data_IF_265825056561
#
_entry.id   IF_265825056561
#
_cell.length_a   1.000
_cell.length_b   1.000
_cell.length_c   1.000
_cell.angle_alpha   90.00
_cell.angle_beta   90.00
_cell.angle_gamma   90.00
#
_symmetry.space_group_name_H-M   'P 1'
#
loop_
_entity.id
_entity.type
_entity.pdbx_description
1 polymer ?
#
# COMPACT_ATOMS: atom_id res chain seq x y z
N UNK A 1 -25.72 -16.36 40.21
CA UNK A 1 -24.53 -17.36 40.46
C UNK A 1 -24.55 -17.75 39.44
N UNK A 2 -23.88 -17.13 38.07
CA UNK A 2 -23.38 -18.03 37.02
C UNK A 2 -22.15 -17.03 36.44
N UNK A 3 -21.21 -17.87 36.54
CA UNK A 3 -19.72 -17.04 35.78
C UNK A 3 -20.01 -17.11 34.73
N UNK A 4 -19.94 -16.11 33.85
CA UNK A 4 -19.61 -15.95 32.45
C UNK A 4 -17.64 -15.68 32.46
N UNK A 5 -17.53 -16.18 32.22
CA UNK A 5 -16.47 -16.99 31.15
C UNK A 5 -15.54 -15.48 30.04
N UNK A 6 -14.91 -14.86 30.69
CA UNK A 6 -13.87 -14.61 30.16
C UNK A 6 -12.84 -15.11 29.25
N UNK A 7 -13.30 -15.36 28.28
CA UNK A 7 -12.73 -16.30 26.94
C UNK A 7 -12.53 -15.72 25.71
N UNK A 8 -11.89 -15.02 25.00
CA UNK A 8 -11.47 -14.55 23.41
C UNK A 8 -11.94 -13.46 22.72
N UNK A 9 -10.82 -12.53 23.12
CA UNK A 9 -11.02 -11.64 21.97
C UNK A 9 -9.24 -11.06 21.44
N UNK A 10 -8.82 -12.15 21.04
CA UNK A 10 -7.52 -12.33 20.28
C UNK A 10 -7.88 -12.66 19.16
N UNK A 11 -8.23 -11.50 18.58
CA UNK A 11 -8.11 -11.52 17.09
C UNK A 11 -7.79 -10.37 16.12
N UNK A 12 -6.25 -10.95 15.34
CA UNK A 12 -5.79 -9.58 14.51
C UNK A 12 -6.31 -8.37 14.13
N UNK A 13 -5.61 -7.14 15.07
CA UNK A 13 -5.27 -6.21 14.14
C UNK A 13 -4.84 -5.99 13.35
N UNK A 14 -5.23 -6.78 11.81
CA UNK A 14 -4.83 -6.16 10.71
C UNK A 14 -4.19 -4.45 11.15
N UNK A 15 -3.44 -3.90 11.38
CA UNK A 15 -3.16 -2.23 11.12
C UNK A 15 -3.72 -2.32 9.56
N UNK A 16 -4.73 -1.79 9.60
CA UNK A 16 -5.11 -0.82 7.61
C UNK A 16 -4.45 0.46 8.00
N UNK A 17 -3.44 1.39 7.39
CA UNK A 17 -2.81 2.24 7.43
C UNK A 17 -4.31 2.93 7.04
N UNK A 18 -5.43 3.74 7.57
CA UNK A 18 -6.13 4.63 7.52
C UNK A 18 -5.26 5.95 7.60
N UNK A 19 -4.01 6.66 7.15
CA UNK A 19 -3.99 7.62 6.95
C UNK A 19 -4.64 8.60 6.23
N UNK A 20 -5.93 8.96 6.92
CA UNK A 20 -6.77 9.73 6.32
C UNK A 20 -7.36 10.81 7.36
N UNK A 21 -6.81 11.69 8.07
CA UNK A 21 -7.35 12.22 9.37
C UNK A 21 -6.42 13.48 8.59
N UNK A 22 -7.54 14.81 8.07
CA UNK A 22 -6.62 15.97 8.35
C UNK A 22 -6.39 16.71 8.97
N UNK A 23 -5.52 17.10 9.65
CA UNK A 23 -4.64 17.89 10.93
C UNK A 23 -3.58 17.80 11.68
N UNK A 24 -2.99 16.69 11.79
CA UNK A 24 -1.84 15.95 12.74
C UNK A 24 -1.01 15.66 11.12
N UNK A 25 0.00 16.23 11.03
CA UNK A 25 1.49 15.77 10.68
C UNK A 25 2.23 15.25 11.91
N UNK A 26 2.08 14.25 12.16
CA UNK A 26 3.43 13.88 13.30
C UNK A 26 4.28 14.00 12.35
N UNK A 27 5.32 14.40 13.41
CA UNK A 27 6.60 14.76 13.02
C UNK A 27 7.90 13.43 12.83
N UNK A 28 7.32 12.36 13.72
CA UNK A 28 8.04 11.30 13.50
C UNK A 28 7.13 10.34 14.53
N UNK A 29 7.44 9.19 13.68
CA UNK A 29 6.13 7.88 14.46
C UNK A 29 7.25 6.50 14.87
N UNK A 30 7.30 5.86 15.83
CA UNK A 30 7.84 4.16 16.29
C UNK A 30 6.57 3.59 16.72
N UNK A 31 6.57 2.20 16.19
CA UNK A 31 6.12 1.17 15.87
C UNK A 31 6.97 0.13 16.13
N UNK A 32 6.34 -0.94 17.42
CA UNK A 32 7.24 -1.78 18.08
C UNK A 32 6.03 -3.32 18.11
N UNK A 33 6.68 -4.23 17.21
CA UNK A 33 5.96 -5.33 17.27
C UNK A 33 7.08 -6.95 17.52
N UNK A 34 6.03 -7.73 18.81
CA UNK A 34 7.02 -8.58 19.08
C UNK A 34 6.80 -10.01 18.36
N UNK A 35 8.09 -10.15 18.06
CA UNK A 35 8.52 -11.46 16.87
C UNK A 35 9.37 -12.56 17.33
N UNK A 36 8.62 -13.41 17.78
CA UNK A 36 9.22 -14.62 18.79
C UNK A 36 9.61 -15.51 17.81
N UNK A 37 9.21 -15.92 16.49
CA UNK A 37 9.43 -16.90 15.43
C UNK A 37 10.68 -16.58 14.64
N UNK A 38 11.48 -17.00 13.89
CA UNK A 38 11.83 -16.83 12.88
C UNK A 38 10.85 -16.55 11.29
N UNK A 39 9.66 -17.41 11.46
CA UNK A 39 8.50 -17.17 10.64
C UNK A 39 8.11 -15.51 10.77
N UNK A 40 7.93 -15.22 12.01
CA UNK A 40 7.25 -14.00 11.87
C UNK A 40 8.42 -13.26 11.47
N UNK A 41 9.45 -12.67 11.74
CA UNK A 41 10.67 -11.93 11.18
C UNK A 41 10.67 -12.17 9.91
N UNK A 42 10.46 -13.19 8.85
CA UNK A 42 10.79 -13.47 8.17
C UNK A 42 9.20 -12.99 7.24
N UNK A 43 8.40 -13.19 7.69
CA UNK A 43 6.91 -12.28 7.42
C UNK A 43 7.02 -10.73 7.40
N UNK A 44 7.65 -10.18 8.35
CA UNK A 44 7.73 -8.86 8.59
C UNK A 44 8.65 -8.44 7.35
N UNK A 45 9.43 -9.05 7.52
CA UNK A 45 10.56 -8.59 6.26
C UNK A 45 10.16 -9.10 4.85
N UNK A 46 9.09 -9.36 4.30
CA UNK A 46 9.00 -9.92 2.92
C UNK A 46 7.29 -9.29 2.58
N UNK A 47 7.29 -8.84 1.68
CA UNK A 47 6.00 -8.37 0.92
C UNK A 47 5.13 -9.54 0.13
N UNK A 48 4.35 -10.01 1.33
CA UNK A 48 3.59 -11.15 1.13
C UNK A 48 1.79 -10.56 0.58
N UNK A 49 1.19 -11.73 0.56
CA UNK A 49 -0.50 -11.51 -0.10
C UNK A 49 -1.28 -11.03 1.43
N UNK A 50 -0.39 -10.79 2.72
CA UNK A 50 -1.41 -10.63 3.68
C UNK A 50 -1.22 -9.30 3.53
N UNK A 51 -0.53 -8.71 3.16
CA UNK A 51 0.05 -6.77 3.25
C UNK A 51 -1.02 -6.23 2.12
N UNK A 52 -1.57 -7.05 0.84
CA UNK A 52 -2.31 -6.66 0.38
C UNK A 52 -3.51 -7.36 -0.43
N UNK A 53 -4.06 -8.14 0.14
CA UNK A 53 -4.98 -9.33 0.41
C UNK A 53 -6.18 -9.29 -1.14
N UNK A 54 -6.18 -7.81 -1.95
CA UNK A 54 -7.01 -7.76 -2.92
C UNK A 54 -6.22 -7.75 -4.57
N UNK A 55 -4.64 -7.81 -4.63
CA UNK A 55 -4.21 -7.44 -5.83
C UNK A 55 -3.96 -9.31 -6.54
N UNK A 56 -5.11 -9.58 -6.77
CA UNK A 56 -5.04 -10.78 -7.89
C UNK A 56 -3.91 -10.80 -8.64
N UNK A 57 -3.79 -9.28 -9.65
CA UNK A 57 -2.66 -9.50 -11.15
C UNK A 57 -0.95 -9.35 -10.04
N UNK A 58 -1.07 -8.89 -8.86
CA UNK A 58 0.05 -9.22 -8.66
C UNK A 58 1.01 -10.80 -7.91
N UNK A 59 -0.12 -11.22 -7.45
CA UNK A 59 -0.01 -12.83 -7.36
C UNK A 59 0.19 -13.82 -8.23
N UNK A 60 -0.41 -13.39 -9.45
CA UNK A 60 -0.33 -13.89 -10.87
C UNK A 60 1.21 -13.49 -11.16
N UNK A 61 1.49 -12.07 -11.08
CA UNK A 61 2.60 -11.10 -11.51
C UNK A 61 3.92 -12.39 -10.71
N UNK A 62 3.98 -12.25 -9.76
CA UNK A 62 5.14 -13.18 -8.65
C UNK A 62 5.02 -14.64 -9.09
N UNK A 63 3.45 -15.12 -9.58
CA UNK A 63 3.75 -16.59 -9.64
C UNK A 63 4.74 -17.09 -11.10
N UNK A 64 4.06 -15.94 -12.01
CA UNK A 64 4.59 -15.91 -13.31
C UNK A 64 6.16 -15.69 -13.51
N UNK A 65 7.00 -14.64 -12.43
CA UNK A 65 8.01 -14.23 -12.58
C UNK A 65 9.09 -15.60 -11.94
N UNK A 66 8.45 -16.27 -11.39
CA UNK A 66 8.80 -17.65 -10.72
C UNK A 66 9.16 -18.66 -11.69
N UNK A 67 8.25 -19.12 -12.40
CA UNK A 67 7.85 -19.62 -13.17
C UNK A 67 8.65 -19.50 -14.64
N UNK A 68 9.71 -18.64 -14.45
CA UNK A 68 10.75 -18.35 -15.78
C UNK A 68 10.20 -17.12 -16.47
N UNK A 69 10.07 -16.09 -15.40
CA UNK A 69 10.38 -14.74 -15.96
C UNK A 69 8.71 -14.37 -16.24
N UNK A 70 8.45 -13.30 -17.09
CA UNK A 70 6.96 -12.83 -17.46
C UNK A 70 7.08 -11.38 -17.92
N UNK A 71 6.36 -10.70 -18.76
CA UNK A 71 6.49 -9.83 -19.16
C UNK A 71 4.98 -8.88 -18.76
N UNK A 72 5.12 -7.20 -18.35
CA UNK A 72 3.60 -6.93 -18.30
C UNK A 72 3.93 -5.42 -19.16
N UNK A 73 2.81 -4.86 -19.46
CA UNK A 73 2.77 -3.77 -20.08
C UNK A 73 2.29 -2.80 -19.07
N UNK A 74 2.31 -1.70 -19.12
CA UNK A 74 2.16 -0.68 -18.64
C UNK A 74 2.81 1.38 -19.24
N UNK A 75 1.44 2.53 -19.21
CA UNK A 75 1.98 3.51 -19.39
C UNK A 75 2.50 4.64 -18.30
N UNK A 76 2.61 3.90 -17.14
CA UNK A 76 3.12 5.21 -16.26
C UNK A 76 4.48 4.43 -15.87
N UNK A 77 4.68 3.34 -15.83
CA UNK A 77 6.10 2.80 -15.26
C UNK A 77 5.65 1.36 -15.02
N UNK A 78 6.80 0.72 -14.29
CA UNK A 78 6.51 -1.04 -13.89
C UNK A 78 4.66 -1.12 -12.87
N UNK A 79 4.17 -2.11 -13.55
CA UNK A 79 2.92 -2.40 -12.64
C UNK A 79 3.80 -2.80 -11.08
N UNK A 80 4.70 -3.41 -11.17
CA UNK A 80 4.48 -3.70 -9.43
C UNK A 80 6.21 -3.50 -9.38
N UNK A 81 6.67 -2.35 -8.17
CA UNK A 81 8.25 -2.40 -8.11
C UNK A 81 7.71 -2.90 -6.32
N UNK A 82 8.37 -4.18 -5.93
CA UNK A 82 8.85 -4.16 -4.56
C UNK A 82 10.25 -3.96 -4.17
N UNK A 83 9.68 -3.11 -2.87
CA UNK A 83 11.07 -2.83 -1.95
C UNK A 83 11.80 -3.65 -1.06
N UNK A 84 10.78 -4.71 -1.23
CA UNK A 84 11.10 -6.16 -0.28
C UNK A 84 10.84 -7.48 -0.56
N UNK A 85 12.26 -8.27 -0.73
CA UNK A 85 11.71 -9.77 -1.09
C UNK A 85 10.03 -10.29 -0.77
N UNK A 86 9.95 -10.98 -2.45
CA UNK A 86 8.09 -11.14 -2.34
C UNK A 86 7.88 -13.29 -1.98
N UNK A 87 6.98 -13.34 -1.37
CA UNK A 87 6.89 -14.71 -0.86
C UNK A 87 6.42 -15.42 -2.06
N UNK A 88 5.90 -16.88 -2.61
CA UNK A 88 5.58 -17.70 -3.37
C UNK A 88 5.93 -18.87 -3.00
N UNK A 89 4.81 -19.58 -2.35
CA UNK A 89 4.59 -21.11 -1.49
C UNK A 89 5.69 -21.34 -0.56
N UNK A 90 5.88 -20.43 0.21
CA UNK A 90 6.48 -20.39 1.62
C UNK A 90 8.12 -20.11 1.26
N UNK A 91 8.59 -20.01 -0.48
CA UNK A 91 9.52 -19.17 -0.89
C UNK A 91 9.54 -18.07 -0.95
N UNK A 92 11.01 -17.15 -0.51
CA UNK A 92 11.83 -15.64 -0.40
C UNK A 92 12.05 -16.09 -2.13
N UNK A 93 11.83 -14.83 -2.19
CA UNK A 93 12.39 -14.44 -4.35
C UNK A 93 12.45 -13.15 -3.93
N UNK A 94 13.72 -12.35 -4.72
CA UNK A 94 14.30 -11.35 -5.01
C UNK A 94 13.38 -11.30 -6.27
N UNK A 95 12.78 -10.44 -6.56
CA UNK A 95 12.07 -9.93 -7.50
C UNK A 95 12.62 -8.41 -8.66
N UNK A 96 13.26 -9.05 -9.44
CA UNK A 96 13.87 -8.21 -10.58
C UNK A 96 12.92 -7.62 -11.55
N UNK A 97 12.92 -6.14 -12.31
CA UNK A 97 12.66 -6.09 -13.50
C UNK A 97 13.36 -5.09 -14.40
N UNK A 98 13.45 -5.22 -15.45
CA UNK A 98 14.00 -3.88 -16.27
C UNK A 98 13.36 -3.96 -17.44
N UNK A 99 12.82 -2.70 -18.30
CA UNK A 99 12.40 -1.82 -19.50
C UNK A 99 12.72 -2.79 -20.57
N UNK A 100 12.08 -3.72 -21.51
CA UNK A 100 12.34 -4.67 -22.25
C UNK A 100 12.67 -3.12 -23.78
N UNK A 101 13.32 -2.69 -24.78
CA UNK A 101 13.21 -2.11 -25.29
C UNK A 101 11.68 -2.33 -26.73
N UNK A 102 10.76 -2.77 -26.29
CA UNK A 102 9.62 -3.21 -27.54
C UNK A 102 8.76 -2.29 -26.46
N UNK A 103 8.16 -1.23 -27.79
CA UNK A 103 6.92 -0.28 -27.32
C UNK A 103 6.01 -1.52 -28.18
N UNK A 104 4.92 -1.16 -27.06
CA UNK A 104 3.92 -1.48 -27.96
C UNK A 104 2.32 -0.79 -27.57
N UNK A 105 1.17 -0.95 -28.11
CA UNK A 105 0.58 0.44 -28.14
C UNK A 105 -0.73 -0.40 -27.48
N UNK A 106 -2.02 0.67 -27.06
CA UNK A 106 -3.75 -0.07 -26.48
C UNK A 106 -4.45 1.13 -26.90
N UNK A 107 -5.41 1.44 -27.75
CA UNK A 107 -6.76 1.64 -26.98
C UNK A 107 -7.18 1.83 -26.01
N UNK A 108 -7.30 2.84 -25.11
CA UNK A 108 -7.69 3.47 -24.01
C UNK A 108 -9.22 4.13 -24.69
N UNK A 109 -10.43 4.37 -23.52
CA UNK A 109 -11.57 5.13 -23.95
C UNK A 109 -11.30 6.49 -22.56
N UNK A 110 -11.42 7.20 -23.16
CA UNK A 110 -11.54 8.80 -21.88
C UNK A 110 -13.03 8.39 -21.84
N UNK A 111 -13.76 8.34 -20.82
CA UNK A 111 -14.96 8.29 -20.91
C UNK A 111 -15.26 9.59 -19.63
N UNK A 112 -16.06 10.55 -19.89
CA UNK A 112 -16.59 11.77 -19.08
C UNK A 112 -17.57 11.59 -19.07
N UNK A 113 -18.58 11.80 -17.62
CA UNK A 113 -19.91 11.78 -17.31
C UNK A 113 -19.62 13.75 -16.59
N UNK A 114 -21.02 14.29 -17.18
CA UNK A 114 -20.78 15.63 -16.44
C UNK A 114 -22.00 15.33 -16.25
N UNK A 115 -22.06 16.11 -14.85
CA UNK A 115 -23.37 16.26 -14.24
C UNK A 115 -24.22 17.11 -15.17
N UNK A 116 -25.47 17.74 -15.58
CA UNK A 116 -26.38 18.17 -16.22
C UNK A 116 -27.88 18.64 -15.08
N UNK A 117 -28.23 19.71 -15.94
CA UNK A 117 -29.46 20.08 -15.25
C UNK A 117 -30.83 18.49 -14.89
N UNK A 118 -31.04 19.34 -13.70
CA UNK A 118 -31.96 17.86 -12.99
C UNK A 118 -33.09 17.57 -13.65
N UNK A 119 -33.46 18.54 -14.87
CA UNK A 119 -34.71 18.50 -16.09
C UNK A 119 -34.67 17.32 -16.95
N UNK A 120 -33.24 17.33 -17.34
CA UNK A 120 -33.06 16.66 -18.18
C UNK A 120 -33.10 15.34 -18.61
N UNK A 121 -33.98 14.61 -19.31
CA UNK A 121 -34.12 13.43 -19.63
C UNK A 121 -33.14 12.30 -19.85
N UNK A 122 -33.31 11.35 -19.18
CA UNK A 122 -32.23 9.82 -18.88
C UNK A 122 -32.33 8.76 -19.59
N UNK A 123 -31.64 8.07 -20.55
CA UNK A 123 -31.84 7.45 -21.76
C UNK A 123 -31.56 6.02 -20.78
N UNK A 124 -31.03 5.89 -19.51
CA UNK A 124 -30.64 4.75 -18.79
C UNK A 124 -30.36 5.25 -17.39
N UNK A 125 -30.38 4.39 -16.44
CA UNK A 125 -29.77 4.57 -15.49
C UNK A 125 -28.46 3.53 -15.35
N UNK A 126 -27.44 3.85 -14.55
CA UNK A 126 -26.20 3.49 -14.37
C UNK A 126 -26.27 1.90 -13.72
N UNK A 127 -27.37 1.42 -13.57
CA UNK A 127 -27.49 0.16 -12.70
C UNK A 127 -28.10 -0.87 -14.28
N UNK A 128 -28.85 -0.26 -14.99
CA UNK A 128 -29.55 -0.96 -16.33
C UNK A 128 -28.29 -1.13 -17.02
N UNK A 129 -26.75 -0.26 -17.06
CA UNK A 129 -26.07 -0.64 -18.13
C UNK A 129 -25.04 -2.70 -17.95
N UNK A 130 -24.66 -3.05 -18.83
CA UNK A 130 -24.25 -4.31 -19.17
C UNK A 130 -22.82 -4.30 -17.50
N UNK A 131 -22.67 -5.41 -17.52
CA UNK A 131 -21.90 -5.82 -16.28
C UNK A 131 -20.58 -5.50 -16.63
N UNK A 132 -20.14 -5.54 -17.54
CA UNK A 132 -19.10 -5.36 -17.93
C UNK A 132 -18.38 -3.51 -17.81
N UNK A 133 -19.55 -2.76 -18.23
CA UNK A 133 -19.55 -1.37 -18.02
C UNK A 133 -19.65 -1.18 -16.63
N UNK A 134 -20.63 -1.71 -15.89
CA UNK A 134 -20.57 -1.24 -14.33
C UNK A 134 -19.35 -1.97 -13.59
N UNK A 135 -18.97 -2.36 -13.69
CA UNK A 135 -17.64 -3.37 -13.83
C UNK A 135 -16.22 -1.61 -13.35
N UNK A 136 -16.12 -1.55 -15.09
CA UNK A 136 -15.30 -0.69 -15.17
C UNK A 136 -15.61 0.97 -15.04
N UNK A 137 -16.73 0.90 -14.67
CA UNK A 137 -17.28 2.63 -14.08
C UNK A 137 -17.58 2.27 -12.83
N UNK A 138 -17.33 1.67 -12.03
CA UNK A 138 -18.01 1.22 -10.69
C UNK A 138 -17.43 2.46 -9.32
N UNK A 139 -16.55 3.34 -9.98
CA UNK A 139 -16.32 4.83 -9.03
C UNK A 139 -16.86 5.59 -9.51
N UNK A 140 -17.78 5.60 -10.72
CA UNK A 140 -17.85 7.38 -10.96
C UNK A 140 -19.33 7.29 -9.89
N UNK A 141 -20.35 6.49 -9.85
CA UNK A 141 -21.66 7.06 -8.93
C UNK A 141 -20.59 7.68 -7.37
N UNK A 142 -19.54 7.48 -6.75
CA UNK A 142 -19.17 7.64 -5.80
C UNK A 142 -18.79 8.92 -5.79
N UNK A 143 -17.95 9.51 -7.29
CA UNK A 143 -17.53 10.42 -7.41
C UNK A 143 -18.47 11.85 -7.69
N UNK A 144 -19.77 11.21 -8.29
CA UNK A 144 -20.78 12.01 -9.04
C UNK A 144 -21.73 12.17 -7.42
N UNK A 145 -21.31 11.45 -6.58
CA UNK A 145 -22.52 11.19 -5.01
C UNK A 145 -21.52 12.68 -4.45
N UNK A 146 -20.19 12.46 -4.54
CA UNK A 146 -19.14 13.19 -3.34
C UNK A 146 -19.54 14.51 -4.07
N UNK A 147 -19.74 14.53 -5.44
CA UNK A 147 -19.47 16.09 -6.20
C UNK A 147 -21.45 16.66 -5.54
N UNK A 148 -21.88 16.04 -5.62
CA UNK A 148 -23.21 16.43 -5.02
C UNK A 148 -23.73 16.83 -3.97
N UNK A 149 -22.94 16.31 -3.26
CA UNK A 149 -23.33 16.30 -1.86
C UNK A 149 -22.59 17.73 -0.77
N UNK A 150 -21.48 17.65 -1.88
CA UNK A 150 -20.05 19.04 -1.37
C UNK A 150 -20.15 19.71 -2.45
N UNK A 151 -20.85 20.42 -2.96
CA UNK A 151 -20.86 21.78 -3.93
C UNK A 151 -19.72 22.69 -4.12
N UNK A 152 -19.75 22.89 -2.69
CA UNK A 152 -18.12 23.65 -2.39
C UNK A 152 -16.93 22.87 -2.35
N UNK A 153 -16.69 21.90 -2.08
CA UNK A 153 -15.45 21.37 -2.89
C UNK A 153 -14.91 21.17 -3.84
N UNK A 154 -13.86 21.48 -4.14
CA UNK A 154 -12.86 21.51 -5.59
C UNK A 154 -13.45 19.85 -6.25
N UNK A 155 -14.27 19.47 -6.65
CA UNK A 155 -14.83 18.23 -6.91
C UNK A 155 -15.39 19.14 -8.14
N UNK A 156 -14.73 18.28 -9.43
CA UNK A 156 -15.13 18.82 -10.89
C UNK A 156 -16.31 17.92 -11.40
N UNK A 157 -17.32 19.10 -12.18
CA UNK A 157 -18.40 18.82 -12.26
C UNK A 157 -18.07 17.83 -13.88
N UNK A 158 -17.24 17.94 -13.87
CA UNK A 158 -17.44 16.45 -15.02
C UNK A 158 -16.16 15.44 -14.15
N UNK A 159 -16.10 14.28 -14.62
CA UNK A 159 -15.12 12.79 -14.16
C UNK A 159 -14.95 12.59 -15.38
N UNK A 160 -13.87 12.34 -15.89
CA UNK A 160 -13.01 12.02 -16.62
C UNK A 160 -11.76 10.91 -16.75
N UNK A 161 -12.07 9.93 -17.11
CA UNK A 161 -10.77 8.83 -16.74
C UNK A 161 -10.78 8.14 -18.03
N UNK A 162 -9.21 8.10 -18.49
CA UNK A 162 -8.92 6.93 -19.57
C UNK A 162 -9.42 5.06 -18.55
N UNK A 163 -9.82 4.39 -19.97
CA UNK A 163 -10.15 3.24 -19.00
C UNK A 163 -10.11 1.86 -20.10
N UNK A 164 -9.43 1.26 -19.92
CA UNK A 164 -9.20 0.00 -20.83
C UNK A 164 -10.18 -1.11 -20.74
N UNK A 165 -10.98 -1.33 -22.08
CA UNK A 165 -11.80 -1.90 -21.99
C UNK A 165 -11.07 -3.31 -23.09
N UNK A 166 -10.66 -4.61 -22.59
CA UNK A 166 -9.77 -5.49 -23.39
C UNK A 166 -10.61 -5.89 -24.62
N UNK A 167 -10.32 -6.29 -25.99
CA UNK A 167 -10.73 -6.26 -26.79
C UNK A 167 -12.54 -7.39 -26.83
N UNK A 168 -12.37 -9.00 -25.88
CA UNK A 168 -13.64 -9.45 -25.16
C UNK A 168 -14.60 -8.99 -24.89
N UNK A 169 -14.40 -7.52 -23.84
CA UNK A 169 -15.17 -6.59 -23.34
C UNK A 169 -15.81 -6.25 -23.94
N UNK A 170 -15.08 -5.16 -25.05
CA UNK A 170 -15.76 -4.28 -25.70
C UNK A 170 -16.90 -4.72 -26.82
N UNK A 171 -17.27 -5.89 -26.79
CA UNK A 171 -18.13 -6.53 -27.69
C UNK A 171 -19.81 -6.59 -27.31
N UNK A 172 -19.76 -6.69 -25.64
CA UNK A 172 -20.48 -6.52 -24.16
C UNK A 172 -20.92 -5.28 -23.65
N UNK A 173 -19.82 -4.40 -24.06
CA UNK A 173 -20.47 -2.72 -24.12
C UNK A 173 -21.24 -1.94 -24.03
N UNK A 174 -22.10 -1.23 -23.58
CA UNK A 174 -22.91 -0.06 -24.26
C UNK A 174 -22.26 1.38 -24.12
N UNK A 175 -21.00 1.23 -23.64
CA UNK A 175 -19.92 2.64 -23.44
C UNK A 175 -19.41 2.60 -24.58
N UNK A 176 -18.56 1.61 -24.87
CA UNK A 176 -17.48 1.68 -25.81
C UNK A 176 -17.49 0.44 -27.26
N UNK A 177 -17.21 1.12 -28.16
CA UNK A 177 -16.65 2.24 -28.45
C UNK A 177 -17.59 3.70 -29.01
N UNK A 178 -18.57 3.09 -29.18
CA UNK A 178 -19.20 4.25 -29.57
C UNK A 178 -20.74 4.05 -28.60
N UNK A 179 -20.85 5.27 -27.49
CA UNK A 179 -21.88 4.99 -26.63
C UNK A 179 -23.20 4.77 -27.13
N UNK A 180 -23.82 4.31 -26.10
CA UNK A 180 -25.61 4.02 -26.75
C UNK A 180 -26.62 4.79 -26.34
N UNK A 181 -25.86 5.37 -25.00
CA UNK A 181 -26.40 6.82 -24.41
C UNK A 181 -25.96 8.14 -24.23
N UNK A 182 -26.39 9.37 -24.61
CA UNK A 182 -26.50 10.39 -24.05
C UNK A 182 -26.34 10.62 -22.94
N UNK A 183 -26.93 10.05 -22.24
CA UNK A 183 -27.09 10.91 -20.51
C UNK A 183 -27.56 9.26 -20.06
N UNK A 184 -27.02 9.42 -18.71
CA UNK A 184 -27.42 8.69 -17.85
C UNK A 184 -27.84 9.06 -16.29
N UNK A 185 -28.40 8.45 -15.69
CA UNK A 185 -28.86 8.44 -14.45
C UNK A 185 -27.72 8.03 -13.63
N UNK A 186 -27.16 8.63 -12.56
CA UNK A 186 -25.73 8.46 -12.34
C UNK A 186 -25.93 8.99 -10.76
N UNK A 187 -26.11 7.46 -9.65
CA UNK A 187 -25.93 8.15 -8.44
C UNK A 187 -27.57 8.90 -7.73
N UNK A 188 -28.67 8.99 -8.76
CA UNK A 188 -30.09 9.91 -8.74
C UNK A 188 -29.74 10.81 -9.17
N UNK A 189 -28.76 11.63 -10.26
CA UNK A 189 -28.36 12.66 -10.90
C UNK A 189 -28.29 12.25 -12.65
N UNK A 190 -28.66 13.01 -13.20
CA UNK A 190 -28.59 13.30 -14.64
C UNK A 190 -26.97 13.49 -15.04
N UNK A 191 -26.59 12.15 -16.20
CA UNK A 191 -24.96 12.57 -17.11
C UNK A 191 -25.08 12.58 -18.28
N UNK A 192 -24.34 13.83 -18.37
CA UNK A 192 -23.74 14.11 -19.97
C UNK A 192 -22.80 12.62 -20.12
N UNK A 193 -22.76 11.53 -21.02
CA UNK A 193 -21.95 11.10 -21.03
C UNK A 193 -20.71 11.03 -22.34
N UNK A 194 -19.75 11.09 -22.57
CA UNK A 194 -19.00 11.31 -23.95
C UNK A 194 -17.82 9.95 -23.89
N UNK A 195 -17.21 9.85 -24.79
CA UNK A 195 -16.34 8.69 -24.88
C UNK A 195 -15.77 9.23 -26.36
N UNK A 196 -14.02 9.16 -26.12
CA UNK A 196 -12.97 9.51 -26.44
C UNK A 196 -12.17 8.37 -27.03
N UNK A 197 -11.96 7.66 -27.51
CA UNK A 197 -11.13 6.87 -27.83
C UNK A 197 -9.28 7.47 -28.36
N UNK A 198 -8.50 6.85 -27.44
CA UNK A 198 -6.95 7.15 -27.27
C UNK A 198 -6.25 6.16 -27.69
N UNK A 199 -4.92 6.48 -28.35
CA UNK A 199 -4.06 5.36 -28.14
C UNK A 199 -2.91 5.70 -27.35
N UNK A 200 -2.50 4.79 -26.28
CA UNK A 200 -1.71 4.91 -25.52
C UNK A 200 -0.51 4.13 -25.65
N UNK A 201 1.05 4.50 -25.79
CA UNK A 201 2.07 3.78 -25.73
C UNK A 201 2.12 2.81 -24.42
N UNK A 202 2.60 1.72 -24.54
CA UNK A 202 2.87 0.95 -23.59
C UNK A 202 4.00 0.75 -23.23
N UNK A 203 4.55 0.88 -22.16
CA UNK A 203 6.32 0.18 -22.03
C UNK A 203 6.28 -1.33 -21.82
N UNK A 204 7.20 -2.10 -22.22
CA UNK A 204 7.34 -3.07 -21.78
C UNK A 204 8.04 -3.82 -20.70
N UNK A 205 7.55 -4.04 -19.66
CA UNK A 205 8.60 -4.13 -18.33
C UNK A 205 8.84 -6.15 -18.24
N UNK A 206 9.93 -6.38 -18.16
CA UNK A 206 10.14 -7.68 -17.95
C UNK A 206 10.82 -8.27 -16.71
N UNK A 207 9.53 -9.32 -16.05
CA UNK A 207 10.00 -9.43 -14.42
C UNK A 207 10.94 -11.00 -14.47
N UNK A 208 11.64 -10.92 -13.64
CA UNK A 208 12.41 -12.43 -13.21
C UNK A 208 12.30 -12.36 -11.69
N UNK A 209 12.30 -13.58 -10.85
CA UNK A 209 12.92 -13.85 -9.64
C UNK A 209 13.57 -14.74 -9.33
N UNK A 210 14.84 -14.56 -8.24
CA UNK A 210 15.94 -15.07 -7.95
C UNK A 210 15.36 -15.79 -6.80
N UNK A 211 15.47 -17.18 -6.38
CA UNK A 211 15.62 -17.23 -4.87
C UNK A 211 16.37 -16.90 -3.90
N UNK A 212 16.35 -16.10 -2.88
CA UNK A 212 16.74 -15.53 -1.49
C UNK A 212 16.61 -16.58 -0.34
N UNK A 213 15.85 -17.16 -0.47
CA UNK A 213 15.89 -18.05 1.09
C UNK A 213 14.91 -19.21 0.44
N UNK A 214 15.09 -20.59 1.13
CA UNK A 214 13.91 -21.99 0.70
C UNK A 214 12.80 -21.62 1.33
N UNK A 215 12.51 -21.05 2.62
CA UNK A 215 11.15 -20.43 3.13
C UNK A 215 11.38 -19.44 3.60
N UNK A 216 10.50 -18.78 4.21
CA UNK A 216 10.04 -17.83 5.11
C UNK A 216 11.06 -17.83 6.40
N UNK A 217 10.21 -18.77 7.27
CA UNK A 217 11.40 -19.02 8.36
C UNK A 217 12.58 -19.09 8.15
N UNK A 218 13.54 -19.63 7.20
CA UNK A 218 14.99 -19.57 6.87
C UNK A 218 15.55 -18.29 6.38
N UNK A 219 14.96 -17.37 5.97
CA UNK A 219 14.80 -16.27 5.81
C UNK A 219 14.80 -15.20 6.90
N UNK A 220 14.19 -15.42 7.72
CA UNK A 220 14.02 -15.00 8.89
C UNK A 220 15.13 -15.67 10.51
N UNK A 221 15.98 -16.79 10.05
CA UNK A 221 16.96 -17.31 10.79
C UNK A 221 17.88 -16.15 9.92
N UNK A 222 17.98 -16.22 8.77
CA UNK A 222 19.40 -15.47 8.24
C UNK A 222 19.18 -13.59 8.83
N UNK A 223 18.01 -12.99 8.82
CA UNK A 223 18.00 -11.65 9.05
C UNK A 223 18.17 -11.85 10.77
N UNK A 224 17.85 -13.02 11.23
CA UNK A 224 18.15 -12.52 13.25
C UNK A 224 19.37 -12.89 13.59
N UNK A 225 19.88 -13.60 12.56
CA UNK A 225 21.71 -13.65 12.89
C UNK A 225 22.24 -12.59 12.59
N UNK A 226 22.29 -11.75 11.33
CA UNK A 226 22.79 -10.66 10.89
C UNK A 226 22.24 -9.18 11.39
N UNK A 227 21.25 -8.59 11.41
CA UNK A 227 20.69 -7.89 11.92
C UNK A 227 20.25 -7.73 13.37
N UNK A 228 20.05 -8.80 14.66
CA UNK A 228 19.29 -9.23 15.69
C UNK A 228 20.48 -7.98 16.80
N UNK A 229 20.30 -6.91 17.22
CA UNK A 229 21.20 -6.36 18.26
C UNK A 229 20.28 -6.07 19.60
N UNK A 230 21.07 -6.37 20.85
CA UNK A 230 20.84 -6.50 22.06
C UNK A 230 20.22 -4.61 22.34
N UNK A 231 19.05 -4.13 22.90
CA UNK A 231 18.84 -2.83 23.19
C UNK A 231 19.42 -2.84 24.65
N UNK A 232 20.22 -2.05 24.90
CA UNK A 232 20.63 -2.06 26.05
C UNK A 232 21.27 -0.33 26.34
N UNK A 233 21.81 -0.03 27.76
CA UNK A 233 22.66 1.36 27.76
C UNK A 233 21.06 2.45 28.12
N UNK A 234 19.64 2.06 27.68
CA UNK A 234 18.75 2.80 28.30
C UNK A 234 18.76 3.56 29.54
N UNK A 235 18.73 4.97 29.44
CA UNK A 235 18.14 5.55 30.21
C UNK A 235 16.43 5.06 30.83
N UNK A 236 16.69 5.44 32.66
CA UNK A 236 15.02 5.41 32.93
C UNK A 236 14.07 6.01 31.88
N UNK A 237 14.32 7.35 31.61
CA UNK A 237 13.75 7.95 30.81
C UNK A 237 13.14 7.15 29.39
N UNK A 238 14.33 6.73 28.68
CA UNK A 238 13.77 6.07 27.56
C UNK A 238 13.18 4.65 27.72
N UNK A 239 13.67 3.84 28.91
CA UNK A 239 13.19 2.53 29.27
C UNK A 239 11.55 3.13 29.06
N UNK A 240 11.05 3.81 30.03
CA UNK A 240 9.62 3.86 30.47
C UNK A 240 9.31 4.18 29.05
N UNK A 241 9.97 4.67 28.09
CA UNK A 241 9.09 5.22 26.64
C UNK A 241 8.70 4.34 25.77
N UNK A 242 10.35 3.37 25.79
CA UNK A 242 10.07 1.91 25.29
C UNK A 242 9.04 1.05 25.48
N UNK A 243 8.71 0.70 26.93
CA UNK A 243 8.49 0.06 27.67
C UNK A 243 6.78 0.08 27.26
N UNK A 244 6.36 2.13 27.02
CA UNK A 244 4.89 2.39 26.74
C UNK A 244 4.46 2.10 25.46
N UNK A 245 5.42 2.25 24.22
CA UNK A 245 5.63 2.25 23.10
C UNK A 245 5.15 0.52 22.64
N UNK A 246 5.99 -0.53 23.65
CA UNK A 246 5.61 -2.10 22.78
C UNK A 246 4.30 -2.22 23.79
N UNK A 247 3.95 -1.14 24.90
CA UNK A 247 2.71 -2.19 25.39
C UNK A 247 1.61 -1.58 24.50
N UNK A 248 1.21 -0.14 24.02
CA UNK A 248 0.58 0.33 22.73
C UNK A 248 0.68 -0.03 21.65
N UNK A 249 1.85 -0.57 21.18
CA UNK A 249 2.06 -1.08 19.36
C UNK A 249 2.70 -0.01 18.58
N UNK A 250 2.34 1.17 19.11
CA UNK A 250 2.50 2.59 17.97
C UNK A 250 2.68 3.83 18.72
N UNK A 251 3.69 5.16 18.71
CA UNK A 251 3.62 6.12 18.91
C UNK A 251 3.44 7.40 18.09
N UNK A 252 3.40 8.56 18.23
CA UNK A 252 3.11 9.38 16.81
C UNK A 252 3.60 10.44 17.39
N UNK A 253 5.30 10.98 17.38
CA UNK A 253 5.52 12.60 17.86
C UNK A 253 4.19 13.42 17.56
N UNK A 254 4.13 14.35 18.07
CA UNK A 254 3.59 15.63 18.10
C UNK A 254 1.38 15.21 18.49
N UNK A 255 1.67 14.49 18.52
CA UNK A 255 0.31 13.76 19.22
C UNK A 255 -0.27 13.61 20.67
N UNK A 256 0.48 13.77 21.46
CA UNK A 256 0.94 13.53 22.42
C UNK A 256 1.70 14.23 23.83
N UNK A 257 1.06 15.07 24.63
CA UNK A 257 1.82 16.19 25.59
C UNK A 257 2.69 15.42 26.87
N UNK A 258 2.25 14.08 26.55
CA UNK A 258 3.00 13.59 28.31
C UNK A 258 4.27 12.44 27.85
N UNK A 259 5.47 12.79 26.71
CA UNK A 259 6.53 12.15 26.28
C UNK A 259 7.56 12.91 27.37
N UNK A 260 8.32 12.45 27.65
CA UNK A 260 9.71 13.13 28.42
C UNK A 260 9.84 13.76 27.14
N UNK A 261 10.98 14.78 27.40
CA UNK A 261 11.56 15.48 26.33
C UNK A 261 12.78 14.67 26.19
N UNK A 262 13.36 14.64 24.77
CA UNK A 262 14.52 13.80 24.34
C UNK A 262 13.96 12.55 24.34
N UNK A 263 13.00 11.45 24.99
CA UNK A 263 12.61 10.32 25.25
C UNK A 263 12.82 9.63 23.85
N UNK A 264 12.29 10.23 22.65
CA UNK A 264 12.23 9.22 21.60
C UNK A 264 13.58 9.59 21.05
N UNK A 265 14.35 10.74 20.94
CA UNK A 265 15.43 11.08 20.45
C UNK A 265 16.50 10.57 21.06
N UNK A 266 16.29 10.35 22.10
CA UNK A 266 17.40 9.57 22.59
C UNK A 266 17.01 7.79 22.19
N UNK A 267 16.30 7.29 22.09
CA UNK A 267 15.97 5.78 21.36
C UNK A 267 16.27 5.90 20.24
N UNK A 268 15.65 6.59 19.27
CA UNK A 268 16.16 7.04 18.08
C UNK A 268 17.73 6.72 18.04
N UNK A 269 18.28 7.18 18.73
CA UNK A 269 19.73 6.95 18.28
C UNK A 269 20.59 5.88 18.52
N UNK A 270 19.32 5.00 19.22
CA UNK A 270 20.28 3.43 19.40
C UNK A 270 20.15 3.10 18.39
N UNK A 271 18.79 3.22 17.97
CA UNK A 271 18.39 2.47 16.20
C UNK A 271 19.23 3.09 15.45
N UNK A 272 19.40 4.20 14.82
CA UNK A 272 19.84 4.81 13.84
C UNK A 272 21.66 4.27 13.98
N UNK A 273 22.18 4.21 15.19
CA UNK A 273 23.72 3.88 15.41
C UNK A 273 24.18 1.90 14.71
N UNK A 274 22.40 1.54 14.58
CA UNK A 274 22.94 -0.14 14.17
C UNK A 274 22.09 0.35 12.66
N UNK A 275 22.70 -1.17 11.69
CA UNK A 275 22.31 -1.24 10.43
C UNK A 275 21.22 -1.88 10.79
N UNK A 276 20.07 -0.93 9.72
CA UNK A 276 18.42 -1.29 9.69
C UNK A 276 18.33 -2.58 8.79
N UNK A 277 17.54 -3.04 8.66
CA UNK A 277 16.93 -3.95 7.67
C UNK A 277 16.44 -3.97 6.45
N UNK A 278 16.03 -2.56 6.84
CA UNK A 278 15.06 -2.12 5.57
C UNK A 278 15.09 -0.21 5.88
N UNK A 279 15.57 0.30 5.11
CA UNK A 279 15.91 2.32 4.78
C UNK A 279 14.60 2.46 3.28
N UNK A 280 14.16 3.11 4.12
CA UNK A 280 12.85 3.66 2.47
C UNK A 280 12.50 4.81 3.28
N UNK A 281 12.77 5.54 2.56
CA UNK A 281 12.78 6.95 2.44
C UNK A 281 12.89 7.88 3.94
N UNK A 282 12.23 8.14 4.66
CA UNK A 282 12.79 8.48 6.33
C UNK A 282 12.42 7.67 7.46
N UNK A 283 12.05 6.29 6.79
CA UNK A 283 11.55 5.13 7.73
C UNK A 283 12.62 4.24 7.59
N UNK A 284 13.31 3.75 8.92
CA UNK A 284 14.27 2.39 9.02
C UNK A 284 13.26 1.37 9.48
N UNK A 285 13.80 -0.01 9.68
CA UNK A 285 13.59 -0.88 10.20
C UNK A 285 14.68 -1.68 10.73
N UNK A 286 14.04 -2.04 12.14
CA UNK A 286 15.64 -2.71 13.14
C UNK A 286 14.67 -3.90 13.50
N UNK A 287 15.70 -4.97 13.65
CA UNK A 287 15.29 -6.29 14.69
C UNK A 287 16.33 -6.03 16.05
N UNK A 288 15.78 -5.94 17.11
CA UNK A 288 15.89 -5.83 18.34
C UNK A 288 15.89 -6.64 19.52
N UNK A 289 16.39 -7.03 20.29
CA UNK A 289 16.14 -7.85 21.48
C UNK A 289 16.03 -6.77 23.15
N UNK A 290 15.03 -6.89 23.54
CA UNK A 290 15.14 -6.38 24.58
C UNK A 290 14.16 -7.21 25.52
N UNK A 291 14.88 -7.10 27.01
CA UNK A 291 14.21 -7.86 28.13
C UNK A 291 14.05 -9.89 27.59
N UNK A 292 14.98 -10.30 26.88
CA UNK A 292 14.74 -11.38 26.35
C UNK A 292 13.98 -11.76 24.92
N UNK A 293 12.94 -10.58 24.96
CA UNK A 293 12.17 -10.74 23.89
C UNK A 293 13.00 -10.02 22.39
N UNK A 294 12.52 -11.05 20.98
CA UNK A 294 13.12 -9.82 20.02
C UNK A 294 11.69 -9.48 19.20
N UNK A 295 11.92 -7.64 18.93
CA UNK A 295 10.90 -6.90 18.21
C UNK A 295 11.77 -6.47 17.37
N UNK A 296 10.42 -5.98 16.46
CA UNK A 296 10.12 -5.35 15.14
C UNK A 296 10.31 -3.93 15.06
N UNK A 297 11.20 -3.22 14.81
CA UNK A 297 11.12 -1.82 15.63
C UNK A 297 11.50 -1.28 13.73
N UNK A 298 9.91 -0.22 13.74
CA UNK A 298 10.25 0.84 12.22
C UNK A 298 9.82 2.33 12.89
N UNK A 299 10.52 3.01 12.94
CA UNK A 299 10.91 4.32 13.26
C UNK A 299 10.95 5.01 11.76
N UNK A 300 9.38 6.35 11.64
CA UNK A 300 9.47 6.78 10.48
C UNK A 300 10.11 8.41 11.03
N UNK A 301 10.49 8.95 10.13
CA UNK A 301 11.44 10.65 10.67
C UNK A 301 11.20 11.37 9.81
N UNK A 302 9.62 11.76 9.41
CA UNK A 302 9.23 12.82 8.47
C UNK A 302 9.67 13.70 8.55
N UNK A 303 9.62 14.46 9.72
CA UNK A 303 10.13 15.85 9.98
C UNK A 303 11.39 16.52 10.35
N UNK A 304 12.31 15.34 10.95
CA UNK A 304 13.55 15.15 11.38
C UNK A 304 14.87 14.73 10.44
N UNK A 305 15.07 15.86 9.61
CA UNK A 305 15.93 15.52 8.17
C UNK A 305 17.45 15.38 9.09
N UNK A 306 18.15 15.55 10.52
CA UNK A 306 18.70 15.25 10.69
C UNK A 306 19.37 13.25 10.69
N UNK A 307 18.01 12.68 11.41
CA UNK A 307 18.06 11.47 11.18
C UNK A 307 17.88 10.21 10.20
N UNK A 308 16.83 11.32 9.31
CA UNK A 308 17.01 10.61 8.11
C UNK A 308 18.45 10.77 7.40
N UNK A 309 19.56 11.95 7.69
CA UNK A 309 20.52 11.61 6.90
C UNK A 309 21.54 10.56 7.60
N UNK A 310 21.44 10.74 8.60
CA UNK A 310 22.04 9.68 9.41
C UNK A 310 21.59 7.85 8.85
N UNK A 311 20.00 7.58 8.59
CA UNK A 311 19.78 6.60 7.98
C UNK A 311 20.28 5.78 7.04
N UNK A 312 20.76 7.22 5.56
CA UNK A 312 21.08 7.17 4.78
C UNK A 312 22.92 6.46 4.76
N UNK A 313 23.09 7.09 5.81
CA UNK A 313 24.66 7.13 5.83
C UNK A 313 25.34 5.51 5.92
N UNK A 314 24.48 4.81 6.96
CA UNK A 314 24.86 3.67 7.45
C UNK A 314 24.40 2.76 6.38
N UNK A 315 23.52 2.74 5.64
CA UNK A 315 23.25 2.00 4.02
C UNK A 315 24.34 2.12 3.30
N UNK A 316 24.95 2.93 3.25
CA UNK A 316 26.69 3.05 2.79
C UNK A 316 27.87 2.68 3.05
N UNK A 317 28.01 1.97 3.55
CA UNK A 317 29.23 0.86 4.98
C UNK A 317 28.68 -0.44 4.07
#
# INVERSE_FOLDING_TARGET
MDSLSRRKLLGGCAAGLLAGLAGCSADAAMFVEAVDTPTAIGRKATDGPERQPRDSDRAELIAAAVDGGTNRTDSHGPPYQPDRPVTHNDTVYDLSWSEASRETSRTEYRIEMAVVDDDRATDASFGELPAVDRERLERYPELIDNYVENPEAEVPETVAYPIYYPPAEREGSAIVPDPQYDTLSVAGQPVALSVEPTTVSLDVYQYAATERAPSVAAFGRELRRDHLFELTGLSETEREFFDRVRSEGSFYKGSFDDVPDGAFEGLADHFVSQPAIFVENSTGEWLTRYEGTDYWVEIDFVLLEEYEQRLHAVESL
#
